data_IF_305554164652
#
_entry.id   IF_305554164652
#
_cell.length_a   1.000
_cell.length_b   1.000
_cell.length_c   1.000
_cell.angle_alpha   90.00
_cell.angle_beta   90.00
_cell.angle_gamma   90.00
#
_symmetry.space_group_name_H-M   'P 1'
#
loop_
_entity.id
_entity.type
_entity.pdbx_description
1 polymer ?
#
# COMPACT_ATOMS: atom_id res chain seq x y z
N UNK A 1 -2.96 -8.55 -0.16
CA UNK A 1 -2.73 -9.61 -0.99
C UNK A 1 -1.18 -9.81 -0.95
N UNK A 2 -0.36 -8.61 -1.59
CA UNK A 2 0.94 -8.29 -2.12
C UNK A 2 1.89 -9.23 -1.12
N UNK A 3 2.00 -9.19 0.35
CA UNK A 3 2.71 -10.18 0.97
C UNK A 3 2.33 -11.51 1.34
N UNK A 4 1.40 -12.05 1.05
CA UNK A 4 0.70 -12.97 0.71
C UNK A 4 1.32 -13.61 -0.70
N UNK A 5 1.24 -12.66 -1.20
CA UNK A 5 1.64 -13.26 -2.93
C UNK A 5 3.37 -13.49 -2.91
N UNK A 6 3.74 -12.72 -2.23
CA UNK A 6 5.42 -12.86 -2.27
C UNK A 6 5.59 -14.04 -0.94
N UNK A 7 5.21 -13.95 -0.02
CA UNK A 7 5.09 -15.03 0.90
C UNK A 7 4.99 -16.99 -0.17
N UNK A 8 4.40 -16.79 -0.89
CA UNK A 8 4.09 -18.05 -1.59
C UNK A 8 5.33 -18.05 -2.65
N UNK A 9 5.63 -17.10 -3.11
CA UNK A 9 6.58 -17.23 -3.99
C UNK A 9 7.75 -17.60 -3.77
N UNK A 10 8.51 -17.16 -2.00
CA UNK A 10 9.56 -17.21 -1.52
C UNK A 10 9.36 -18.64 -0.90
N UNK A 11 8.32 -19.52 -0.93
CA UNK A 11 7.94 -21.17 -1.02
C UNK A 11 7.57 -21.82 -2.19
N UNK A 12 7.61 -21.29 -3.41
CA UNK A 12 7.60 -22.11 -4.25
C UNK A 12 9.16 -22.27 -5.37
N UNK A 13 9.75 -20.79 -5.24
CA UNK A 13 11.11 -20.37 -5.95
C UNK A 13 11.82 -20.98 -4.83
N UNK A 14 13.02 -21.34 -5.57
CA UNK A 14 14.33 -21.37 -5.29
C UNK A 14 15.53 -20.03 -5.14
N UNK A 15 15.44 -19.76 -3.98
CA UNK A 15 16.14 -18.34 -3.85
C UNK A 15 17.25 -17.95 -4.94
N UNK A 16 17.52 -16.44 -5.29
CA UNK A 16 16.86 -15.47 -5.46
C UNK A 16 15.28 -15.33 -5.93
N UNK A 17 14.62 -15.00 -4.86
CA UNK A 17 13.41 -14.08 -5.84
C UNK A 17 13.47 -12.78 -5.85
N UNK A 18 12.98 -12.19 -7.10
CA UNK A 18 13.25 -10.74 -7.14
C UNK A 18 11.89 -9.76 -6.75
N UNK A 19 11.70 -8.54 -6.40
CA UNK A 19 10.82 -8.04 -6.23
C UNK A 19 11.38 -6.88 -6.59
N UNK A 20 10.53 -5.93 -7.62
CA UNK A 20 10.85 -4.82 -7.79
C UNK A 20 10.21 -3.94 -6.80
N UNK A 21 10.91 -2.91 -7.00
CA UNK A 21 11.01 -2.04 -6.11
C UNK A 21 10.58 -2.94 -4.20
N UNK A 22 10.02 -2.10 -3.13
CA UNK A 22 9.47 -2.46 -1.77
C UNK A 22 7.92 -3.57 -2.10
N UNK A 23 7.84 -4.55 -2.00
CA UNK A 23 6.25 -5.06 -2.10
C UNK A 23 5.44 -4.43 -1.17
N UNK A 24 5.85 -3.21 -0.12
CA UNK A 24 5.03 -2.42 0.88
C UNK A 24 5.71 -1.62 1.51
N UNK A 25 5.62 -0.59 1.86
CA UNK A 25 5.95 0.31 2.34
C UNK A 25 6.59 0.12 3.64
N UNK A 26 6.94 -0.56 4.35
CA UNK A 26 7.30 -0.96 5.26
C UNK A 26 9.09 -1.42 5.65
N UNK A 27 9.29 -1.09 6.70
CA UNK A 27 11.07 -1.36 6.30
C UNK A 27 10.98 -3.57 7.03
N UNK A 28 10.25 -3.34 8.26
CA UNK A 28 10.54 -4.59 8.95
C UNK A 28 9.86 -5.96 7.66
N UNK A 29 8.75 -5.42 6.86
CA UNK A 29 8.32 -6.15 6.10
C UNK A 29 9.50 -6.89 5.06
N UNK A 30 10.13 -5.80 4.68
CA UNK A 30 11.22 -5.92 3.41
C UNK A 30 12.63 -6.60 3.81
N UNK A 31 12.78 -6.15 5.16
CA UNK A 31 13.63 -6.91 5.85
C UNK A 31 13.93 -8.74 6.08
N UNK A 32 12.25 -8.39 6.45
CA UNK A 32 11.34 -10.32 6.62
C UNK A 32 11.75 -10.73 5.69
N UNK A 33 11.29 -10.75 4.14
CA UNK A 33 11.62 -11.17 3.06
C UNK A 33 13.05 -11.33 2.64
N UNK A 34 14.14 -9.83 2.49
CA UNK A 34 15.64 -9.85 2.68
C UNK A 34 15.99 -11.50 3.21
N UNK A 35 15.92 -11.42 4.18
CA UNK A 35 16.56 -12.75 5.25
C UNK A 35 15.93 -14.14 4.25
N UNK A 36 15.30 -14.19 3.76
CA UNK A 36 14.48 -15.27 3.04
C UNK A 36 15.01 -15.88 1.68
N UNK A 37 15.89 -14.41 1.26
CA UNK A 37 16.41 -15.06 0.00
C UNK A 37 15.55 -13.42 -1.21
N UNK A 38 14.36 -12.99 -0.54
CA UNK A 38 14.12 -12.04 -1.88
C UNK A 38 15.08 -10.71 -1.81
N UNK A 39 15.44 -10.32 -3.45
CA UNK A 39 16.12 -9.44 -3.65
C UNK A 39 15.68 -8.49 -4.07
N UNK A 40 15.37 -7.20 -3.16
CA UNK A 40 14.53 -6.01 -3.85
C UNK A 40 15.80 -5.11 -4.84
N UNK A 41 14.71 -5.07 -6.32
CA UNK A 41 15.62 -4.29 -7.09
C UNK A 41 14.96 -3.03 -7.44
N UNK A 42 15.75 -2.05 -7.98
CA UNK A 42 14.99 -0.70 -8.55
C UNK A 42 14.93 -0.26 -9.89
N UNK A 43 15.43 -1.21 -10.76
CA UNK A 43 15.65 -1.44 -11.77
C UNK A 43 15.38 -2.71 -12.35
N UNK A 44 14.30 -2.87 -13.54
CA UNK A 44 13.93 -4.33 -13.75
C UNK A 44 15.08 -5.08 -14.61
N UNK A 45 15.84 -4.11 -14.96
CA UNK A 45 17.18 -4.94 -15.64
C UNK A 45 17.73 -5.65 -14.93
N UNK A 46 18.25 -5.31 -13.40
CA UNK A 46 18.92 -6.31 -12.47
C UNK A 46 18.22 -7.71 -12.16
N UNK A 47 16.83 -7.77 -12.66
CA UNK A 47 16.67 -9.32 -13.01
C UNK A 47 17.15 -10.15 -13.69
N UNK A 48 18.09 -11.10 -13.30
CA UNK A 48 18.79 -12.02 -14.27
C UNK A 48 17.46 -12.98 -15.34
N UNK A 49 17.96 -13.70 -16.06
CA UNK A 49 16.98 -13.69 -17.29
C UNK A 49 16.51 -15.42 -16.90
N UNK A 50 15.20 -15.60 -16.53
CA UNK A 50 14.50 -16.64 -16.45
C UNK A 50 14.23 -16.36 -14.97
N UNK A 51 14.77 -15.90 -14.07
CA UNK A 51 14.56 -15.71 -12.31
C UNK A 51 13.43 -15.00 -12.37
N UNK A 52 12.58 -15.60 -10.98
CA UNK A 52 10.90 -15.15 -11.45
C UNK A 52 11.51 -13.56 -10.31
N UNK A 53 10.22 -13.21 -10.88
CA UNK A 53 9.95 -11.44 -10.49
C UNK A 53 8.71 -11.11 -10.37
N UNK A 54 8.40 -10.39 -8.81
CA UNK A 54 6.96 -10.08 -8.26
C UNK A 54 7.26 -8.37 -8.77
N UNK A 55 6.29 -7.78 -9.33
CA UNK A 55 6.20 -6.46 -9.32
C UNK A 55 5.29 -5.67 -7.66
N UNK A 56 5.34 -4.79 -7.47
CA UNK A 56 4.90 -4.31 -6.24
C UNK A 56 3.51 -3.87 -6.18
N UNK A 57 3.08 -3.44 -4.68
CA UNK A 57 1.51 -3.09 -4.68
C UNK A 57 1.37 -1.84 -5.04
N UNK A 58 2.42 -0.98 -5.36
CA UNK A 58 2.03 0.40 -5.66
C UNK A 58 1.44 0.45 -7.34
N UNK A 59 1.64 -0.51 -7.74
CA UNK A 59 1.89 -0.53 -9.91
C UNK A 59 2.93 0.03 -10.35
N UNK A 60 3.60 -0.38 -11.59
CA UNK A 60 4.96 -0.20 -12.28
C UNK A 60 4.40 0.25 -13.83
N UNK A 61 5.29 0.93 -14.03
CA UNK A 61 5.06 1.28 -15.47
C UNK A 61 4.74 0.56 -16.37
N UNK A 62 4.19 0.42 -17.56
CA UNK A 62 4.24 -0.30 -18.84
C UNK A 62 5.17 -0.72 -19.72
N UNK A 63 6.22 0.02 -19.61
CA UNK A 63 7.86 -0.26 -19.27
C UNK A 63 8.60 -0.91 -18.84
N UNK A 64 8.64 -1.28 -17.43
CA UNK A 64 8.38 -1.91 -15.88
C UNK A 64 7.91 -3.35 -16.45
N UNK A 65 6.36 -3.29 -16.79
CA UNK A 65 6.05 -4.66 -16.75
C UNK A 65 6.27 -5.43 -18.25
N UNK A 66 6.59 -4.55 -19.12
CA UNK A 66 7.01 -5.14 -20.60
C UNK A 66 8.51 -5.89 -20.45
N UNK A 67 9.35 -5.22 -19.29
CA UNK A 67 10.68 -5.10 -19.81
C UNK A 67 10.61 -6.87 -18.64
N UNK A 68 9.96 -6.69 -17.25
CA UNK A 68 9.69 -7.72 -16.67
C UNK A 68 9.22 -9.17 -17.46
N UNK A 69 8.34 -8.78 -17.93
CA UNK A 69 7.55 -10.10 -19.03
C UNK A 69 8.61 -11.01 -20.07
N UNK A 70 9.82 -9.34 -20.90
CA UNK A 70 10.83 -9.96 -21.50
C UNK A 70 11.66 -11.17 -20.76
N UNK A 71 12.20 -10.51 -19.58
CA UNK A 71 13.12 -10.97 -19.07
C UNK A 71 12.99 -12.46 -17.56
N UNK A 72 11.88 -12.39 -16.96
CA UNK A 72 11.83 -12.93 -16.29
C UNK A 72 11.16 -14.24 -16.73
N UNK A 73 11.65 -15.48 -15.73
CA UNK A 73 10.70 -16.86 -16.28
C UNK A 73 9.21 -16.92 -15.61
N UNK A 74 9.53 -16.21 -14.85
CA UNK A 74 7.77 -16.30 -14.27
C UNK A 74 7.38 -14.55 -13.36
N UNK A 75 6.45 -13.82 -13.96
CA UNK A 75 6.09 -12.34 -13.57
C UNK A 75 5.19 -12.96 -12.90
N UNK A 76 4.91 -12.19 -11.15
CA UNK A 76 3.39 -11.46 -10.83
C UNK A 76 3.35 -10.38 -10.54
N UNK A 77 2.32 -10.00 -10.75
CA UNK A 77 2.04 -8.29 -10.86
C UNK A 77 1.06 -8.23 -9.46
N UNK A 78 1.80 -7.91 -8.29
CA UNK A 78 0.87 -8.20 -7.31
C UNK A 78 -0.10 -6.27 -6.85
N UNK A 79 0.06 -5.96 -8.09
CA UNK A 79 -0.58 -4.31 -7.97
C UNK A 79 -2.06 -4.79 -7.47
N UNK A 80 -2.11 -3.53 -6.37
CA UNK A 80 -3.53 -2.90 -5.72
C UNK A 80 -4.72 -3.33 -6.57
N UNK A 81 -5.56 -3.70 -6.44
CA UNK A 81 -6.87 -3.77 -7.51
C UNK A 81 -7.95 -2.06 -7.62
N UNK A 82 -7.35 -1.06 -6.45
CA UNK A 82 -7.67 -0.10 -6.25
C UNK A 82 -6.45 0.53 -7.33
N UNK A 83 -5.10 0.90 -7.21
CA UNK A 83 -4.68 1.28 -8.28
C UNK A 83 -4.90 0.52 -9.29
N UNK A 84 -4.90 -0.63 -9.70
CA UNK A 84 -5.08 -0.81 -11.24
C UNK A 84 -6.61 -0.14 -11.60
N UNK A 85 -7.62 -0.12 -10.65
CA UNK A 85 -8.59 1.02 -11.48
C UNK A 85 -8.31 2.22 -11.35
N UNK A 86 -7.49 3.14 -10.82
CA UNK A 86 -6.69 4.21 -11.36
C UNK A 86 -5.94 3.99 -12.67
N UNK A 87 -5.33 3.25 -12.79
CA UNK A 87 -4.28 3.42 -14.48
C UNK A 87 -5.36 3.18 -15.44
N UNK A 88 -6.48 2.31 -14.92
CA UNK A 88 -7.56 2.47 -16.07
C UNK A 88 -8.34 3.59 -16.20
N UNK A 89 -9.18 4.10 -15.53
CA UNK A 89 -9.74 5.45 -15.42
C UNK A 89 -8.62 6.61 -15.81
N UNK A 90 -7.23 6.40 -16.03
CA UNK A 90 -6.60 7.68 -16.51
C UNK A 90 -6.28 7.13 -18.08
N UNK A 91 -6.06 6.04 -18.46
CA UNK A 91 -5.90 5.49 -19.92
C UNK A 91 -7.52 6.18 -20.42
N UNK A 92 -8.49 5.65 -20.05
CA UNK A 92 -9.43 5.93 -20.22
C UNK A 92 -10.11 7.29 -20.80
N UNK A 93 -9.67 8.22 -19.82
CA UNK A 93 -9.81 9.71 -19.60
C UNK A 93 -8.65 10.21 -20.69
N UNK A 94 -7.33 9.99 -20.51
CA UNK A 94 -6.75 10.48 -21.98
C UNK A 94 -6.56 10.23 -23.08
N UNK A 95 -7.69 8.55 -23.51
CA UNK A 95 -8.30 8.81 -24.97
C UNK A 95 -8.86 9.41 -25.36
N UNK A 96 -9.95 10.27 -24.33
CA UNK A 96 -11.11 11.01 -24.80
C UNK A 96 -10.50 11.97 -24.95
N UNK A 97 -9.38 12.47 -24.69
CA UNK A 97 -8.87 13.65 -25.06
C UNK A 97 -9.00 14.85 -23.40
N UNK A 98 -8.97 14.24 -22.36
CA UNK A 98 -8.88 14.99 -20.92
C UNK A 98 -7.45 14.91 -20.81
N UNK A 99 -6.87 16.13 -20.09
CA UNK A 99 -5.86 16.75 -19.71
C UNK A 99 -6.43 16.71 -17.86
N UNK A 100 -5.62 15.81 -17.45
CA UNK A 100 -5.77 15.19 -16.29
C UNK A 100 -4.84 15.71 -15.16
N UNK A 101 -5.00 16.16 -14.45
CA UNK A 101 -4.18 16.36 -13.07
C UNK A 101 -4.02 15.43 -12.16
N UNK A 102 -3.08 14.64 -11.56
CA UNK A 102 -2.62 13.87 -11.00
C UNK A 102 -2.23 14.10 -9.51
N UNK A 103 -2.83 14.30 -8.35
CA UNK A 103 -2.47 14.67 -7.18
C UNK A 103 -1.84 13.79 -6.40
N UNK A 104 -0.60 13.43 -5.96
CA UNK A 104 0.27 12.84 -5.19
C UNK A 104 1.36 13.32 -5.04
N UNK A 105 2.37 12.47 -4.25
CA UNK A 105 3.63 13.07 -4.12
C UNK A 105 4.51 12.30 -4.87
N UNK A 106 5.62 13.72 -4.99
CA UNK A 106 6.54 13.85 -5.87
C UNK A 106 7.75 12.49 -5.56
N UNK A 107 7.54 11.40 -6.80
CA UNK A 107 9.05 10.12 -6.18
C UNK A 107 8.74 9.27 -5.99
N UNK A 108 6.74 8.88 -4.83
CA UNK A 108 6.36 8.05 -4.63
C UNK A 108 6.11 6.94 -5.71
N UNK A 109 5.86 5.88 -5.62
CA UNK A 109 6.07 4.68 -6.17
C UNK A 109 5.12 4.32 -7.54
N UNK A 110 3.60 4.90 -6.45
CA UNK A 110 2.19 4.49 -6.95
C UNK A 110 2.34 6.01 -8.27
N UNK A 111 2.78 7.64 -7.94
CA UNK A 111 2.51 8.71 -8.33
C UNK A 111 3.44 7.82 -10.09
N UNK A 112 4.49 7.18 -10.09
CA UNK A 112 5.65 7.22 -10.91
C UNK A 112 5.38 6.31 -12.09
N UNK A 113 4.60 5.32 -11.43
CA UNK A 113 3.42 4.05 -12.12
C UNK A 113 2.12 4.66 -12.94
N UNK A 114 1.78 5.76 -12.58
CA UNK A 114 0.35 6.44 -12.82
C UNK A 114 0.50 6.98 -13.79
N UNK A 115 1.54 8.06 -13.44
CA UNK A 115 1.57 9.18 -14.24
C UNK A 115 2.30 8.10 -15.79
N UNK A 116 3.09 7.14 -15.92
CA UNK A 116 3.91 6.68 -17.02
C UNK A 116 2.23 5.84 -18.22
N UNK A 117 1.07 5.69 -17.49
CA UNK A 117 0.12 5.17 -17.95
C UNK A 117 -0.57 6.13 -18.96
N UNK A 118 -0.47 7.78 -18.77
CA UNK A 118 -0.42 8.37 -20.01
C UNK A 118 0.20 9.90 -19.78
N UNK A 119 1.22 9.48 -20.24
CA UNK A 119 2.27 11.02 -19.77
C UNK A 119 2.56 12.09 -20.40
N UNK A 120 1.57 11.91 -21.31
CA UNK A 120 1.14 12.77 -22.55
C UNK A 120 0.33 14.05 -22.00
N UNK A 121 -0.64 13.13 -21.10
CA UNK A 121 -1.85 13.86 -20.58
C UNK A 121 -2.14 14.17 -19.26
N UNK A 122 -1.29 13.96 -18.37
CA UNK A 122 -1.13 13.81 -16.88
C UNK A 122 -0.37 15.15 -16.88
N UNK A 123 -0.43 15.84 -15.51
CA UNK A 123 0.60 16.70 -14.87
C UNK A 123 0.05 16.35 -13.36
N UNK A 124 1.38 15.53 -12.60
CA UNK A 124 1.69 16.09 -11.19
C UNK A 124 1.80 16.91 -10.65
N UNK A 125 0.42 17.08 -9.34
CA UNK A 125 0.38 18.09 -8.64
C UNK A 125 0.57 17.79 -7.58
N UNK A 126 1.39 18.16 -6.48
CA UNK A 126 1.61 18.30 -5.01
C UNK A 126 0.56 19.00 -4.19
N UNK A 127 -0.28 18.67 -3.21
CA UNK A 127 -0.91 19.44 -2.55
C UNK A 127 -0.82 20.61 -1.70
N UNK A 128 0.69 20.59 -1.38
CA UNK A 128 1.41 21.42 -1.34
C UNK A 128 1.11 22.99 -2.26
N UNK A 129 1.31 22.42 -3.53
CA UNK A 129 1.81 23.17 -4.79
C UNK A 129 0.41 23.47 -5.43
N UNK A 130 -0.28 23.26 -4.85
CA UNK A 130 -2.17 23.93 -5.42
C UNK A 130 -1.28 23.57 -7.27
N UNK A 131 -2.57 24.08 -8.45
CA UNK A 131 -2.76 24.31 -9.62
C UNK A 131 -2.25 25.07 -10.32
N UNK A 132 -0.96 25.68 -9.52
CA UNK A 132 -0.01 26.69 -10.70
C UNK A 132 0.84 26.19 -11.44
N UNK A 133 0.97 25.16 -11.64
CA UNK A 133 1.91 23.66 -12.30
C UNK A 133 0.98 23.09 -13.45
N UNK A 134 -0.32 23.16 -13.30
CA UNK A 134 -1.29 22.81 -14.55
C UNK A 134 -1.79 23.69 -15.48
N UNK A 135 -1.59 23.04 -16.63
CA UNK A 135 -2.20 24.56 -17.72
C UNK A 135 -2.72 23.54 -18.80
N UNK A 136 -3.92 23.20 -18.65
CA UNK A 136 -5.12 21.72 -19.55
C UNK A 136 -4.88 23.05 -21.43
N UNK A 137 -4.89 22.37 -22.14
CA UNK A 137 -5.10 22.32 -23.75
C UNK A 137 -6.91 23.20 -23.91
N UNK A 138 -7.39 22.04 -22.97
CA UNK A 138 -8.84 22.49 -23.07
C UNK A 138 -9.54 22.84 -21.69
N UNK A 139 -10.10 23.87 -21.01
CA UNK A 139 -9.97 23.97 -19.73
C UNK A 139 -11.36 23.23 -19.31
N UNK A 140 -12.55 22.95 -20.79
CA UNK A 140 -13.25 22.03 -20.40
C UNK A 140 -13.17 20.51 -20.55
N UNK A 141 -12.22 20.44 -20.59
CA UNK A 141 -11.84 18.93 -20.19
C UNK A 141 -10.45 18.38 -19.35
N UNK A 142 -11.22 18.79 -18.44
CA UNK A 142 -10.13 18.61 -17.00
C UNK A 142 -10.51 17.68 -16.40
N UNK A 143 -9.98 16.24 -16.17
CA UNK A 143 -10.14 15.23 -15.18
C UNK A 143 -8.89 15.71 -13.84
N UNK A 144 -9.75 15.15 -12.66
CA UNK A 144 -8.63 15.17 -11.33
C UNK A 144 -8.73 13.32 -11.11
N UNK A 145 -7.56 12.89 -10.64
CA UNK A 145 -7.84 11.69 -10.06
C UNK A 145 -6.49 12.14 -9.21
N UNK A 146 -6.87 10.43 -8.20
CA UNK A 146 -5.53 11.16 -7.22
C UNK A 146 -4.63 9.73 -6.43
N UNK A 147 -3.61 9.62 -6.05
CA UNK A 147 -3.05 9.14 -5.29
C UNK A 147 -3.72 8.15 -4.20
N UNK A 148 -3.89 7.23 -3.86
CA UNK A 148 -4.88 6.04 -3.06
C UNK A 148 -4.65 6.17 -1.75
N UNK A 149 -3.43 7.04 -1.19
CA UNK A 149 -3.04 6.65 -0.04
C UNK A 149 -2.81 8.27 0.79
N UNK A 150 -3.24 9.58 0.01
CA UNK A 150 -3.67 10.87 0.24
C UNK A 150 -4.08 10.93 1.26
N UNK A 151 -4.38 12.03 2.13
CA UNK A 151 -4.94 12.37 3.11
C UNK A 151 -6.26 12.99 2.77
N UNK A 152 -7.00 12.99 3.47
CA UNK A 152 -8.76 12.87 2.72
C UNK A 152 -8.95 14.63 2.69
N UNK A 153 -8.17 15.51 3.44
CA UNK A 153 -7.59 17.20 3.42
C UNK A 153 -7.07 17.44 2.60
N UNK A 154 -5.93 16.65 1.89
CA UNK A 154 -5.36 17.12 1.11
C UNK A 154 -5.86 17.05 -0.32
N UNK A 155 -6.76 15.86 -0.23
CA UNK A 155 -7.74 15.63 -1.32
C UNK A 155 -8.53 16.50 -1.72
N UNK A 156 -9.54 16.51 -0.74
CA UNK A 156 -10.43 17.78 -0.84
C UNK A 156 -9.89 19.04 -0.91
N UNK A 157 -9.01 19.86 -0.13
CA UNK A 157 -8.43 20.91 -0.85
C UNK A 157 -8.19 21.09 -2.51
N UNK A 158 -7.27 20.00 -2.70
CA UNK A 158 -6.82 20.41 -4.44
C UNK A 158 -8.34 20.18 -5.25
N UNK A 159 -9.66 19.13 -4.31
CA UNK A 159 -10.27 19.48 -5.34
C UNK A 159 -11.40 20.42 -5.36
N UNK A 160 -11.60 21.44 -4.15
CA UNK A 160 -12.47 22.61 -4.41
C UNK A 160 -11.57 23.58 -5.43
N UNK A 161 -9.94 23.27 -5.07
CA UNK A 161 -9.59 24.34 -6.21
C UNK A 161 -9.75 23.97 -7.42
N UNK A 162 -9.81 23.07 -7.82
CA UNK A 162 -9.88 22.04 -9.25
C UNK A 162 -11.17 22.40 -9.86
N UNK A 163 -12.56 22.25 -8.98
CA UNK A 163 -13.53 22.27 -9.12
C UNK A 163 -13.71 24.16 -9.29
N UNK A 164 -13.45 24.77 -8.71
CA UNK A 164 -13.58 25.92 -8.87
C UNK A 164 -12.63 26.90 -10.10
N UNK A 165 -11.90 26.23 -10.31
CA UNK A 165 -10.89 26.60 -11.72
C UNK A 165 -11.43 26.14 -12.97
N UNK A 166 -12.12 24.94 -12.78
CA UNK A 166 -12.96 24.11 -13.90
C UNK A 166 -13.98 23.75 -13.88
N UNK A 167 -15.17 24.67 -14.04
CA UNK A 167 -16.71 23.66 -13.52
C UNK A 167 -17.17 22.58 -14.25
N UNK A 168 -16.46 22.20 -15.35
CA UNK A 168 -16.67 21.39 -15.85
C UNK A 168 -15.77 19.71 -15.67
N UNK A 169 -14.88 19.95 -14.61
CA UNK A 169 -14.24 19.15 -13.81
C UNK A 169 -14.76 17.55 -13.93
N UNK A 170 -13.92 16.56 -14.18
CA UNK A 170 -14.68 15.50 -14.50
C UNK A 170 -13.79 14.64 -13.10
N UNK A 171 -14.22 13.79 -12.37
CA UNK A 171 -13.45 13.00 -11.09
C UNK A 171 -14.48 11.42 -11.40
N UNK A 172 -13.53 11.09 -10.45
CA UNK A 172 -14.18 9.66 -10.27
C UNK A 172 -15.41 9.72 -9.45
N UNK A 173 -16.32 9.34 -9.94
CA UNK A 173 -17.34 8.82 -9.21
C UNK A 173 -17.49 8.43 -7.51
N UNK A 174 -16.79 7.63 -7.33
CA UNK A 174 -16.38 7.86 -5.47
C UNK A 174 -14.50 8.44 -5.77
N UNK A 175 -14.11 8.55 -4.37
CA UNK A 175 -12.79 9.21 -4.09
C UNK A 175 -11.81 7.86 -4.62
N UNK A 176 -10.44 8.19 -5.03
CA UNK A 176 -9.62 7.82 -5.59
C UNK A 176 -9.00 6.95 -4.36
N UNK A 177 -9.25 7.21 -3.07
CA UNK A 177 -8.51 7.40 -1.90
C UNK A 177 -8.87 6.05 -1.58
N UNK A 178 -8.22 5.06 -1.31
CA UNK A 178 -8.55 3.43 -0.87
C UNK A 178 -9.28 3.60 0.49
N UNK A 179 -10.23 2.42 0.52
CA UNK A 179 -11.25 2.26 1.93
C UNK A 179 -10.02 2.13 2.79
N UNK A 180 -9.28 1.56 2.84
CA UNK A 180 -8.15 0.96 4.11
C UNK A 180 -7.42 2.66 4.29
N UNK A 181 -7.00 3.46 3.30
CA UNK A 181 -6.78 4.92 3.72
C UNK A 181 -7.36 5.61 4.51
N UNK A 182 -8.83 5.54 3.80
CA UNK A 182 -10.01 6.62 4.45
C UNK A 182 -10.51 6.05 5.83
N UNK A 183 -10.53 4.44 6.09
CA UNK A 183 -11.10 3.90 7.15
C UNK A 183 -10.32 4.04 8.77
N UNK A 184 -8.73 4.33 8.14
CA UNK A 184 -7.90 4.39 9.38
C UNK A 184 -7.69 5.99 9.11
N UNK A 185 -8.17 6.84 8.25
CA UNK A 185 -8.18 8.26 8.98
C UNK A 185 -9.15 8.82 9.29
N UNK A 186 -10.55 8.00 9.50
CA UNK A 186 -11.56 7.89 10.59
C UNK A 186 -11.17 7.26 11.45
N UNK A 187 -10.44 6.71 11.78
CA UNK A 187 -10.17 5.87 12.85
C UNK A 187 -9.71 6.72 14.05
N UNK A 188 -8.24 7.10 13.30
CA UNK A 188 -7.36 8.50 14.17
C UNK A 188 -8.21 9.90 14.12
N UNK A 189 -9.07 10.41 13.61
CA UNK A 189 -9.29 11.28 13.76
C UNK A 189 -10.25 10.86 14.99
N UNK A 190 -11.21 9.89 15.30
CA UNK A 190 -11.44 9.74 16.83
C UNK A 190 -11.18 9.54 17.99
N UNK A 191 -9.71 8.69 17.42
CA UNK A 191 -8.65 8.58 18.60
C UNK A 191 -7.97 10.13 18.76
N UNK A 192 -8.17 11.31 18.15
CA UNK A 192 -7.24 12.52 18.17
C UNK A 192 -8.46 12.58 19.07
N UNK A 193 -9.93 12.18 19.39
CA UNK A 193 -10.91 12.81 20.37
C UNK A 193 -10.41 12.56 21.66
N UNK A 194 -10.08 11.80 22.13
CA UNK A 194 -9.57 10.83 23.00
C UNK A 194 -8.81 11.11 23.82
N UNK A 195 -7.81 11.04 23.02
CA UNK A 195 -6.08 11.13 23.39
C UNK A 195 -5.29 11.95 23.31
N UNK A 196 -4.26 12.14 24.34
CA UNK A 196 -3.03 13.67 24.76
C UNK A 196 -2.18 13.59 23.53
N UNK A 197 -1.74 12.45 22.97
CA UNK A 197 -0.44 11.39 22.22
C UNK A 197 -1.38 10.56 21.51
N UNK A 198 -0.79 10.09 20.36
CA UNK A 198 -0.99 8.92 19.12
C UNK A 198 1.02 8.73 18.62
N UNK A 199 0.68 6.95 18.76
CA UNK A 199 1.63 6.41 18.04
C UNK A 199 1.22 5.93 16.65
N UNK A 200 1.35 6.07 15.48
CA UNK A 200 1.31 5.95 14.29
C UNK A 200 2.55 4.78 14.07
N UNK A 201 2.07 3.58 13.80
CA UNK A 201 3.34 2.80 13.76
C UNK A 201 3.30 2.16 11.91
N UNK A 202 4.62 2.54 11.38
CA UNK A 202 4.84 2.42 10.16
C UNK A 202 5.99 2.97 9.85
N UNK A 203 6.75 2.75 8.52
CA UNK A 203 7.83 3.29 7.65
C UNK A 203 7.70 4.95 7.83
N UNK A 204 8.96 5.15 7.66
CA UNK A 204 9.15 6.67 7.28
C UNK A 204 8.69 6.96 5.78
N UNK A 205 9.09 6.23 4.63
CA UNK A 205 8.43 6.39 3.38
C UNK A 205 6.85 5.64 3.11
N UNK A 206 6.14 5.74 4.12
CA UNK A 206 5.21 5.04 3.37
C UNK A 206 3.42 5.97 3.24
N UNK A 207 3.42 6.43 2.53
CA UNK A 207 2.54 7.66 2.44
C UNK A 207 1.43 7.61 3.20
N UNK A 208 0.81 6.71 3.55
CA UNK A 208 -0.65 6.29 4.48
C UNK A 208 -0.42 6.54 5.79
N UNK A 209 1.34 6.08 6.12
CA UNK A 209 1.76 6.16 7.66
C UNK A 209 1.69 7.77 8.35
N UNK A 210 2.27 8.31 7.03
CA UNK A 210 2.23 10.04 6.93
C UNK A 210 1.30 10.78 7.08
N UNK A 211 0.41 10.12 6.52
CA UNK A 211 -0.98 10.90 6.46
C UNK A 211 -1.84 10.91 7.49
N UNK A 212 -1.58 9.33 8.12
CA UNK A 212 -1.78 9.41 9.77
C UNK A 212 -1.56 10.16 10.53
N UNK A 213 -0.50 10.82 10.47
CA UNK A 213 0.15 11.14 11.61
C UNK A 213 -0.31 12.94 11.39
N UNK A 214 -0.47 13.22 10.26
CA UNK A 214 -1.18 14.74 9.91
C UNK A 214 -2.23 15.03 10.14
N UNK A 215 -3.10 13.81 10.19
CA UNK A 215 -4.56 13.63 10.27
C UNK A 215 -4.30 14.29 11.97
N UNK A 216 -4.06 13.19 12.40
CA UNK A 216 -3.88 13.35 13.96
C UNK A 216 -3.52 15.33 14.66
N UNK A 217 -1.92 15.41 14.03
CA UNK A 217 -1.42 16.68 14.34
C UNK A 217 -2.49 17.49 13.84
N UNK A 218 -3.20 17.90 12.73
CA UNK A 218 -4.16 18.80 12.16
C UNK A 218 -5.69 18.55 13.16
N UNK A 219 -5.59 17.43 14.23
CA UNK A 219 -6.84 18.05 14.90
C UNK A 219 -6.32 18.69 16.97
N UNK A 220 -4.84 19.11 16.58
CA UNK A 220 -4.45 19.35 17.52
C UNK A 220 -3.75 18.34 18.45
N UNK A 221 -3.94 17.32 18.32
CA UNK A 221 -2.79 15.75 18.99
C UNK A 221 -1.74 15.38 19.25
N UNK A 222 -0.77 15.46 19.33
CA UNK A 222 0.65 15.11 19.43
C UNK A 222 1.05 14.33 19.29
N UNK A 223 1.24 13.94 17.64
CA UNK A 223 1.43 12.42 17.49
C UNK A 223 2.91 12.31 16.87
N UNK A 224 3.12 10.82 17.07
CA UNK A 224 4.74 10.62 16.42
C UNK A 224 4.53 9.14 15.95
N UNK A 225 5.30 8.94 14.41
CA UNK A 225 5.87 8.06 13.58
C UNK A 225 6.65 7.45 14.15
N UNK A 226 6.57 5.93 14.34
CA UNK A 226 7.12 5.15 14.77
C UNK A 226 7.60 3.52 14.08
N UNK A 227 8.91 2.51 14.26
CA UNK A 227 9.18 1.85 12.91
C UNK A 227 8.49 0.67 14.20
N UNK A 228 8.57 0.77 15.48
CA UNK A 228 8.76 -0.12 16.35
C UNK A 228 8.46 0.30 17.78
N UNK A 229 8.38 0.16 18.64
CA UNK A 229 8.20 -0.46 19.83
C UNK A 229 9.58 0.24 20.88
N UNK A 230 11.17 -0.04 19.64
CA UNK A 230 12.05 0.67 20.42
C UNK A 230 12.24 2.04 20.26
N UNK A 231 11.30 2.81 18.99
CA UNK A 231 11.36 3.89 18.77
C UNK A 231 11.03 5.22 20.16
N UNK A 232 10.08 4.51 21.01
CA UNK A 232 9.21 5.30 22.06
C UNK A 232 10.88 5.77 22.76
N UNK A 233 10.46 7.57 23.10
CA UNK A 233 11.11 7.78 24.28
C UNK A 233 10.39 7.91 25.72
N UNK A 234 10.91 7.49 26.64
CA UNK A 234 9.85 7.72 27.65
C UNK A 234 9.68 8.91 28.02
N UNK A 235 9.95 10.01 27.32
CA UNK A 235 9.83 11.65 27.53
C UNK A 235 8.16 11.59 26.65
N UNK A 236 7.96 10.98 25.79
CA UNK A 236 6.73 10.82 24.83
C UNK A 236 5.57 10.48 26.01
N UNK A 237 5.51 9.84 26.69
CA UNK A 237 4.90 9.03 28.09
C UNK A 237 4.84 9.66 29.03
N UNK A 238 5.69 10.89 29.33
CA UNK A 238 5.72 11.33 30.79
C UNK A 238 4.88 12.15 31.18
N UNK A 239 3.47 12.85 30.21
CA UNK A 239 2.66 13.82 30.46
C UNK A 239 1.60 13.07 29.88
N UNK A 240 1.44 11.81 28.86
CA UNK A 240 0.12 11.21 28.38
C UNK A 240 -0.79 10.37 29.35
N UNK A 241 -2.02 10.58 29.76
CA UNK A 241 -2.89 10.44 30.07
C UNK A 241 -3.65 9.00 29.52
N UNK A 242 -3.87 9.36 28.31
CA UNK A 242 -4.47 8.52 27.00
C UNK A 242 -3.68 8.23 25.84
N UNK A 243 -3.10 7.50 25.83
CA UNK A 243 -2.15 7.15 24.79
C UNK A 243 -3.02 6.38 23.35
N UNK A 244 -3.20 7.09 22.19
CA UNK A 244 -3.55 6.38 21.06
C UNK A 244 -3.04 5.63 20.52
N UNK A 245 -3.06 4.97 19.63
CA UNK A 245 -2.17 3.67 19.09
C UNK A 245 -3.24 3.46 17.71
N UNK A 246 -2.38 3.54 16.53
CA UNK A 246 -2.76 3.11 15.58
C UNK A 246 -1.79 2.75 14.17
N UNK A 247 -2.14 1.80 13.18
CA UNK A 247 -0.93 1.54 12.19
C UNK A 247 -1.25 1.69 10.83
N UNK A 248 0.15 2.02 9.83
CA UNK A 248 -0.26 2.20 8.52
C UNK A 248 -0.76 0.51 7.91
N UNK A 249 -1.64 0.60 6.80
CA UNK A 249 -1.90 -0.40 6.49
C UNK A 249 -1.10 -1.63 6.10
N UNK A 250 0.21 -1.78 5.89
CA UNK A 250 1.58 -2.47 6.00
C UNK A 250 1.82 -2.75 7.21
N UNK A 251 1.90 -2.36 8.11
CA UNK A 251 2.60 -2.56 9.58
C UNK A 251 2.00 -3.92 10.54
N UNK A 252 2.66 -5.10 9.99
CA UNK A 252 2.34 -6.38 10.68
C UNK A 252 1.81 -6.46 12.23
N UNK A 253 0.91 -7.02 12.78
CA UNK A 253 0.09 -6.76 14.00
C UNK A 253 1.42 -7.50 15.12
N UNK A 254 2.31 -7.81 14.81
CA UNK A 254 2.88 -7.83 16.29
C UNK A 254 3.79 -6.65 16.84
N UNK A 255 4.08 -5.70 15.35
CA UNK A 255 4.33 -4.47 15.93
C UNK A 255 3.76 -3.60 16.56
N UNK A 256 2.35 -4.11 16.54
CA UNK A 256 1.07 -2.79 17.43
C UNK A 256 1.41 -3.62 18.62
N UNK A 257 1.28 -5.18 18.80
CA UNK A 257 1.70 -5.38 20.06
C UNK A 257 2.68 -5.38 21.12
N UNK A 258 3.77 -5.16 20.26
CA UNK A 258 5.19 -5.23 20.89
C UNK A 258 4.97 -3.34 21.55
N UNK A 259 4.29 -2.43 20.66
CA UNK A 259 3.75 -0.94 21.30
C UNK A 259 3.36 -1.32 22.73
N UNK A 260 2.53 -1.80 22.89
CA UNK A 260 1.09 -2.04 23.17
C UNK A 260 1.79 -2.47 24.93
N UNK A 261 2.87 -3.66 24.40
CA UNK A 261 3.67 -4.03 26.12
C UNK A 261 4.47 -3.36 26.20
N UNK A 262 5.56 -2.60 25.52
CA UNK A 262 6.27 -1.45 26.00
C UNK A 262 5.52 -0.04 26.32
N UNK A 263 4.48 0.29 26.57
CA UNK A 263 3.54 1.04 27.07
C UNK A 263 2.89 0.61 28.38
N UNK A 264 2.75 -0.62 28.99
CA UNK A 264 2.10 -1.04 29.90
C UNK A 264 1.44 -0.55 30.80
N UNK A 265 -0.22 -0.56 29.77
CA UNK A 265 -1.22 0.54 29.78
C UNK A 265 -1.61 -0.12 31.47
N UNK A 266 -1.75 0.71 32.92
CA UNK A 266 -2.37 0.65 33.66
C UNK A 266 -3.68 0.32 33.98
N UNK A 267 -4.45 0.84 33.01
CA UNK A 267 -6.08 0.63 33.58
C UNK A 267 -6.21 -0.58 32.16
N UNK A 268 -5.46 -1.02 31.37
CA UNK A 268 -5.85 -1.71 29.81
C UNK A 268 -5.37 -1.14 29.02
N UNK A 269 -6.38 -1.65 27.98
CA UNK A 269 -6.19 -0.68 26.93
C UNK A 269 -7.81 -0.82 26.25
N UNK A 270 -8.64 -0.06 25.45
CA UNK A 270 -9.82 -0.56 24.66
C UNK A 270 -9.57 -0.38 23.08
N UNK A 271 -10.20 -1.08 22.01
CA UNK A 271 -10.35 -1.46 21.02
C UNK A 271 -11.24 -0.45 20.20
N UNK A 272 -10.85 0.92 19.60
CA UNK A 272 -11.57 1.66 19.10
C UNK A 272 -11.87 1.18 17.18
N UNK A 273 -13.06 0.86 17.19
CA UNK A 273 -13.52 0.36 15.48
C UNK A 273 -14.73 1.47 15.15
N UNK A 274 -14.63 2.28 14.14
CA UNK A 274 -15.30 3.27 13.57
C UNK A 274 -15.89 2.24 12.33
N UNK A 275 -15.15 1.34 10.98
CA UNK A 275 -15.65 0.80 10.35
C UNK A 275 -15.39 -1.11 10.21
N UNK A 276 -15.83 -1.34 9.82
CA UNK A 276 -16.12 -3.10 9.60
C UNK A 276 -15.66 -3.04 8.19
N UNK A 277 -14.25 -3.37 8.21
CA UNK A 277 -13.95 -3.88 7.02
C UNK A 277 -14.00 -5.44 6.32
N UNK A 278 -14.63 -5.54 5.26
CA UNK A 278 -14.97 -6.91 4.58
C UNK A 278 -14.88 -6.95 3.49
N UNK A 279 -13.77 -6.47 2.99
CA UNK A 279 -12.73 -5.99 1.78
C UNK A 279 -11.96 -7.28 1.30
N UNK A 280 -12.30 -8.38 0.17
CA UNK A 280 -10.63 -9.17 0.38
C UNK A 280 -10.43 -9.14 -1.03
N UNK A 281 -9.38 -8.76 -1.14
CA UNK A 281 -8.23 -9.04 -2.75
C UNK A 281 -7.61 -9.95 -2.69
N UNK A 282 -7.92 -11.56 -3.48
CA UNK A 282 -7.86 -12.62 -4.53
C UNK A 282 -6.06 -12.40 -4.56
N UNK A 283 -5.17 -13.00 -4.33
CA UNK A 283 -3.95 -13.60 -4.78
C UNK A 283 -4.10 -12.99 -6.30
N UNK A 284 -3.22 -12.29 -6.86
CA UNK A 284 -2.62 -12.16 -8.67
C UNK A 284 -3.34 -13.05 -9.32
N UNK A 285 -3.75 -13.15 -10.31
CA UNK A 285 -4.53 -13.99 -10.93
C UNK A 285 -3.18 -15.16 -11.70
N UNK A 286 -2.18 -14.53 -11.94
CA UNK A 286 -1.23 -15.78 -12.21
C UNK A 286 -0.27 -16.22 -11.08
N UNK A 287 -0.30 -16.00 -10.03
CA UNK A 287 -0.72 -16.63 -8.65
C UNK A 287 -1.27 -18.00 -8.29
N UNK A 288 -2.70 -17.53 -8.76
CA UNK A 288 -3.86 -18.05 -8.38
C UNK A 288 -3.80 -19.18 -9.34
N UNK A 289 -3.84 -18.92 -11.04
CA UNK A 289 -3.66 -20.27 -11.19
C UNK A 289 -2.86 -21.23 -11.11
N UNK A 290 -1.40 -20.72 -10.72
CA UNK A 290 -0.16 -21.62 -10.39
C UNK A 290 -0.86 -22.67 -9.36
N UNK A 291 -1.24 -21.95 -8.05
CA UNK A 291 -1.32 -22.45 -6.91
C UNK A 291 -2.96 -23.43 -7.37
N UNK A 292 -3.75 -22.86 -8.23
CA UNK A 292 -4.76 -24.33 -8.26
C UNK A 292 -4.62 -25.19 -9.15
N UNK A 293 -3.19 -25.32 -10.21
CA UNK A 293 -2.42 -26.44 -10.80
C UNK A 293 -2.02 -26.98 -10.00
N UNK A 294 -1.02 -26.69 -9.01
CA UNK A 294 -0.45 -27.38 -7.64
C UNK A 294 -1.32 -28.22 -7.00
N UNK A 295 -2.61 -27.41 -6.71
CA UNK A 295 -3.95 -28.32 -5.77
C UNK A 295 -4.15 -29.67 -6.75
N UNK A 296 -4.50 -29.40 -7.74
CA UNK A 296 -4.85 -30.36 -8.47
C UNK A 296 -3.89 -31.63 -8.83
N UNK A 297 -2.68 -31.61 -9.16
CA UNK A 297 -1.45 -32.18 -8.95
C UNK A 297 -1.41 -32.74 -7.62
N UNK A 298 -1.85 -32.02 -5.84
CA UNK A 298 -1.85 -33.18 -5.03
C UNK A 298 -2.80 -34.11 -5.18
N UNK A 299 -4.27 -33.52 -5.45
CA UNK A 299 -5.55 -34.55 -5.61
C UNK A 299 -5.50 -35.80 -6.47
N UNK A 300 -4.32 -34.91 -7.23
CA UNK A 300 -4.29 -36.32 -8.37
C UNK A 300 -3.24 -37.33 -7.93
N UNK A 301 -2.70 -37.02 -6.55
CA UNK A 301 -1.88 -38.31 -5.87
C UNK A 301 -0.29 -37.91 -6.19
N UNK A 302 0.27 -36.47 -6.70
CA UNK A 302 1.41 -36.21 -6.54
C UNK A 302 1.37 -35.21 -5.19
N UNK A 303 1.89 -36.45 -4.37
CA UNK A 303 2.42 -36.08 -2.79
C UNK A 303 3.44 -35.07 -3.28
N UNK A 304 4.08 -33.93 -2.73
CA UNK A 304 4.60 -32.99 -1.55
C UNK A 304 5.01 -33.91 -0.04
N UNK A 305 6.52 -33.91 -0.03
CA UNK A 305 6.69 -34.66 1.53
C UNK A 305 6.36 -33.94 2.17
N UNK A 306 5.80 -33.18 2.25
CA UNK A 306 5.27 -32.29 3.91
C UNK A 306 4.03 -31.84 3.38
N UNK A 307 3.00 -32.24 4.81
CA UNK A 307 1.31 -32.28 4.72
C UNK A 307 1.13 -30.10 4.70
N UNK A 308 1.18 -29.69 3.56
CA UNK A 308 1.03 -28.24 3.60
C UNK A 308 -0.77 -28.22 2.84
N UNK A 309 -1.23 -28.87 2.87
CA UNK A 309 -2.60 -29.09 2.45
C UNK A 309 -3.86 -27.37 2.86
N UNK A 310 -3.91 -27.54 4.14
CA UNK A 310 -4.39 -26.55 4.50
C UNK A 310 -4.04 -25.27 4.21
N UNK A 311 -3.08 -24.76 4.17
CA UNK A 311 -2.34 -22.90 3.17
C UNK A 311 -3.01 -22.84 1.99
N UNK A 312 -3.59 -23.62 1.39
CA UNK A 312 -4.19 -23.28 -0.23
C UNK A 312 -5.41 -23.36 -0.06
N UNK A 313 -6.43 -23.78 0.81
CA UNK A 313 -7.78 -24.01 0.64
C UNK A 313 -8.20 -22.94 1.08
N UNK A 314 -7.47 -22.16 2.50
CA UNK A 314 -8.13 -20.74 2.85
C UNK A 314 -7.67 -19.51 2.88
N UNK A 315 -6.86 -19.23 1.64
CA UNK A 315 -6.50 -18.18 1.71
C UNK A 315 -6.93 -16.31 1.80
N UNK A 316 -8.41 -16.94 1.63
CA UNK A 316 -9.37 -15.47 2.60
C UNK A 316 -9.40 -15.88 3.94
N UNK A 317 -9.15 -16.33 4.94
CA UNK A 317 -8.85 -16.58 6.10
C UNK A 317 -7.55 -16.27 6.52
N UNK A 318 -6.67 -15.96 5.40
CA UNK A 318 -4.88 -16.17 5.81
C UNK A 318 -5.15 -14.76 6.10
N UNK A 319 -4.52 -13.94 7.33
CA UNK A 319 -3.87 -12.65 6.85
C UNK A 319 -2.58 -12.30 6.74
N UNK A 320 -2.57 -11.17 6.05
CA UNK A 320 -0.96 -10.84 6.11
C UNK A 320 0.16 -11.36 7.01
N UNK A 321 0.11 -10.86 8.23
CA UNK A 321 1.10 -11.33 9.87
C UNK A 321 0.61 -12.74 9.85
N UNK A 322 0.04 -13.47 9.63
CA UNK A 322 0.19 -14.94 9.13
C UNK A 322 0.98 -15.58 7.83
N UNK A 323 0.73 -14.67 7.27
CA UNK A 323 1.48 -15.30 5.98
C UNK A 323 3.37 -14.61 6.18
N UNK A 324 3.56 -13.60 7.05
CA UNK A 324 5.13 -13.11 7.75
C UNK A 324 5.36 -14.55 8.12
N UNK A 325 4.97 -14.88 9.14
CA UNK A 325 5.18 -16.01 10.39
C UNK A 325 5.11 -17.17 9.56
N UNK A 326 4.95 -17.57 8.30
CA UNK A 326 5.40 -18.51 7.71
C UNK A 326 7.34 -18.64 7.21
N UNK A 327 7.24 -17.51 7.32
CA UNK A 327 8.62 -17.16 6.41
C UNK A 327 9.93 -16.76 7.22
N UNK A 328 9.11 -16.42 8.87
CA UNK A 328 9.78 -15.94 9.85
C UNK A 328 10.74 -17.36 10.17
N UNK A 329 12.56 -17.07 9.84
CA UNK A 329 13.32 -18.27 10.21
C UNK A 329 13.00 -18.50 12.10
N UNK A 330 13.17 -19.57 12.66
CA UNK A 330 13.34 -19.45 14.18
C UNK A 330 14.61 -19.31 14.89
#
# INVERSE_FOLDING_TARGET
>A
MAIKALTWMVRMFEPPVYCYHQIVHNAWVVTAFERVGVVFVNDISEVPEGAPVMLSAHGSSPEVVAGAAARAGVVIDAVCPLVTKVHHEVKLMAKRGFDIIYVGHRGHDEAIGTLAEAPQSMTLVQPEDGLDSFRPVDPTKVALVAQTTLSTLEWRQVLDDAQLAYPDLVTSRKSDLCYATTNRQEAISALAEQCDTIFVVGSENSSNTQALVRVARERGVTAYRIDSAADIRDEWLADAQVVGLTAGASAPDHLVTGVIDRIDPTLGFELLSVTTEAEYFPLPPQLRSFVTTLQTLVEAGFTARNNRQGLLEHDRDWSASEALSLIAVP
#
